data_IF_354368830629
#
_entry.id   IF_354368830629
#
_cell.length_a   1.000
_cell.length_b   1.000
_cell.length_c   1.000
_cell.angle_alpha   90.00
_cell.angle_beta   90.00
_cell.angle_gamma   90.00
#
_symmetry.space_group_name_H-M   'P 1'
#
loop_
_entity.id
_entity.type
_entity.pdbx_description
1 polymer ?
#
# COMPACT_ATOMS: atom_id res chain seq x y z
N UNK A 1 -26.52 62.55 13.59
CA UNK A 1 -25.65 62.22 12.45
C UNK A 1 -24.56 62.11 13.32
N UNK A 2 -23.50 61.03 12.97
CA UNK A 2 -22.29 60.30 13.13
C UNK A 2 -22.34 59.02 12.87
N UNK A 3 -22.16 58.64 11.97
CA UNK A 3 -22.09 56.86 11.32
C UNK A 3 -20.31 56.31 11.37
N UNK A 4 -20.22 55.54 12.54
CA UNK A 4 -18.95 55.33 12.72
C UNK A 4 -18.80 53.57 12.22
N UNK A 5 -19.17 52.83 10.99
CA UNK A 5 -18.85 51.89 11.25
C UNK A 5 -17.14 51.39 11.20
N UNK A 6 -17.16 50.29 12.50
CA UNK A 6 -16.25 49.62 12.65
C UNK A 6 -16.19 48.37 11.62
N UNK A 7 -15.20 48.65 10.42
CA UNK A 7 -15.30 46.85 9.75
C UNK A 7 -14.11 46.76 10.22
N UNK A 8 -14.72 45.40 10.61
CA UNK A 8 -14.18 44.17 11.29
C UNK A 8 -13.03 43.65 9.98
N UNK A 9 -11.87 44.08 9.70
CA UNK A 9 -11.19 43.28 8.91
C UNK A 9 -11.74 41.51 8.70
N UNK A 10 -12.13 41.38 7.67
CA UNK A 10 -12.50 39.72 7.62
C UNK A 10 -11.25 39.16 7.43
N UNK A 11 -11.43 38.07 8.91
CA UNK A 11 -10.00 37.41 8.42
C UNK A 11 -10.52 36.01 7.18
N UNK A 12 -9.66 36.14 6.38
CA UNK A 12 -9.68 35.62 5.16
C UNK A 12 -9.26 34.44 5.87
N UNK A 13 -10.20 33.08 6.02
CA UNK A 13 -9.45 31.56 6.03
C UNK A 13 -8.14 31.05 5.48
N UNK A 14 -7.11 30.64 5.47
CA UNK A 14 -5.77 30.25 5.67
C UNK A 14 -5.95 29.59 4.38
N UNK A 15 -6.36 29.91 3.38
CA UNK A 15 -5.93 29.37 1.89
C UNK A 15 -4.53 29.14 1.73
N UNK A 16 -3.53 29.43 2.31
CA UNK A 16 -1.97 29.31 2.45
C UNK A 16 -1.72 27.81 3.10
N UNK A 17 -2.42 27.04 4.02
CA UNK A 17 -2.71 26.21 4.62
C UNK A 17 -2.68 25.07 4.11
N UNK A 18 -3.41 24.85 3.27
CA UNK A 18 -4.06 23.72 2.32
C UNK A 18 -3.66 23.78 1.16
N UNK A 19 -2.69 24.46 0.73
CA UNK A 19 -1.88 24.36 -0.30
C UNK A 19 -0.96 23.64 -0.16
N UNK A 20 -0.24 23.77 1.02
CA UNK A 20 1.04 23.29 1.53
C UNK A 20 0.40 21.89 2.26
N UNK A 21 -0.98 21.85 2.51
CA UNK A 21 -1.19 20.48 3.19
C UNK A 21 -1.16 19.60 2.46
N UNK A 22 -1.88 19.30 1.28
CA UNK A 22 -2.16 18.73 0.30
C UNK A 22 -0.78 18.48 -0.71
N UNK A 23 -0.23 19.09 -0.72
CA UNK A 23 1.38 18.40 -1.49
C UNK A 23 2.27 17.89 0.03
N UNK A 24 2.35 17.87 0.28
CA UNK A 24 2.47 17.36 2.09
C UNK A 24 1.93 15.69 2.09
N UNK A 25 0.85 15.99 2.13
CA UNK A 25 -0.03 14.98 2.05
C UNK A 25 0.10 13.76 1.08
N UNK A 26 -0.12 14.04 -0.09
CA UNK A 26 0.20 13.41 -1.28
C UNK A 26 1.80 12.77 -1.33
N UNK A 27 3.19 13.24 -0.52
CA UNK A 27 4.51 13.36 -0.95
C UNK A 27 5.05 12.33 0.27
N UNK A 28 4.30 12.25 1.34
CA UNK A 28 4.09 11.63 2.36
C UNK A 28 3.12 10.62 1.89
N UNK A 29 2.15 10.07 1.10
CA UNK A 29 1.90 9.31 0.56
C UNK A 29 2.37 8.29 -0.19
N UNK A 30 3.13 9.29 -1.20
CA UNK A 30 4.28 8.57 -2.09
C UNK A 30 5.63 7.92 -1.38
N UNK A 31 5.91 8.10 -0.27
CA UNK A 31 6.95 7.73 -0.08
C UNK A 31 6.24 6.47 1.00
N UNK A 32 5.20 6.45 1.50
CA UNK A 32 4.75 5.33 2.13
C UNK A 32 4.64 4.03 1.09
N UNK A 33 3.89 4.67 -0.26
CA UNK A 33 3.23 3.70 -1.29
C UNK A 33 5.27 3.17 -1.60
N UNK A 34 6.36 4.16 -2.11
CA UNK A 34 7.06 3.37 -2.46
C UNK A 34 8.10 2.33 -1.24
N UNK A 35 8.28 2.90 0.21
CA UNK A 35 8.66 2.01 1.51
C UNK A 35 7.99 0.94 0.94
N UNK A 36 6.59 0.82 1.21
CA UNK A 36 5.57 -0.54 1.07
C UNK A 36 6.05 -1.28 -0.05
N UNK A 37 6.34 -0.74 -1.17
CA UNK A 37 6.40 -1.63 -2.78
C UNK A 37 8.08 -1.97 -2.21
N UNK A 38 9.51 -1.87 -1.63
CA UNK A 38 10.43 -1.94 -1.39
C UNK A 38 10.39 -3.43 -0.54
N UNK A 39 9.38 -3.00 0.82
CA UNK A 39 9.26 -4.10 1.22
C UNK A 39 8.74 -5.45 0.85
N UNK A 40 7.66 -5.56 -0.03
CA UNK A 40 6.99 -6.26 -0.47
C UNK A 40 8.00 -7.07 -1.76
N UNK A 41 8.70 -6.12 -2.20
CA UNK A 41 9.78 -6.48 -3.19
C UNK A 41 10.58 -7.71 -2.23
N UNK A 42 11.05 -7.05 -1.59
CA UNK A 42 12.24 -7.81 -0.51
C UNK A 42 11.60 -9.37 -0.13
N UNK A 43 10.40 -9.29 0.25
CA UNK A 43 9.12 -10.50 0.52
C UNK A 43 9.19 -11.44 -0.52
N UNK A 44 8.85 -10.82 -2.24
CA UNK A 44 8.82 -11.14 -3.04
C UNK A 44 9.88 -12.34 -3.43
N UNK A 45 11.25 -11.58 -3.27
CA UNK A 45 12.28 -12.24 -3.54
C UNK A 45 12.92 -13.51 -2.53
N UNK A 46 12.31 -12.92 -1.05
CA UNK A 46 12.32 -13.91 -0.15
C UNK A 46 11.82 -15.09 -0.36
N UNK A 47 10.55 -15.26 -1.15
CA UNK A 47 10.39 -16.68 -1.47
C UNK A 47 10.48 -17.20 -2.23
N UNK A 48 11.46 -16.51 -3.31
CA UNK A 48 12.44 -17.76 -4.06
C UNK A 48 13.55 -18.27 -3.88
N UNK A 49 13.80 -17.83 -2.43
CA UNK A 49 14.99 -18.23 -1.56
C UNK A 49 14.48 -19.80 -0.98
N UNK A 50 12.62 -19.66 -0.63
CA UNK A 50 12.61 -21.02 -0.05
C UNK A 50 12.42 -21.24 1.20
N UNK A 51 13.07 -19.83 1.65
CA UNK A 51 13.27 -20.06 3.35
C UNK A 51 12.20 -19.78 4.34
N UNK A 52 11.23 -20.87 4.72
CA UNK A 52 9.65 -20.22 5.06
C UNK A 52 10.06 -19.63 6.75
N UNK A 53 10.34 -19.90 7.62
CA UNK A 53 10.93 -19.05 8.78
C UNK A 53 11.16 -17.04 8.54
N UNK A 54 12.19 -17.20 7.66
CA UNK A 54 12.38 -15.67 6.66
C UNK A 54 11.22 -15.19 5.86
N UNK A 55 10.39 -16.10 5.38
CA UNK A 55 9.76 -15.18 4.66
C UNK A 55 8.49 -14.83 5.56
N UNK A 56 8.24 -15.36 6.77
CA UNK A 56 7.08 -15.39 7.56
C UNK A 56 7.27 -13.82 8.30
N UNK A 57 8.76 -14.08 8.60
CA UNK A 57 9.08 -12.33 9.37
C UNK A 57 9.11 -11.50 8.70
N UNK A 58 9.24 -11.36 6.91
CA UNK A 58 9.39 -10.17 6.35
C UNK A 58 7.66 -10.08 6.49
N UNK A 59 6.68 -11.10 5.90
CA UNK A 59 5.51 -10.68 6.05
C UNK A 59 4.85 -10.32 7.15
N UNK A 60 5.26 -10.48 7.93
CA UNK A 60 4.76 -9.82 9.35
C UNK A 60 5.20 -8.30 9.37
N UNK A 61 6.36 -7.85 9.17
CA UNK A 61 7.18 -6.61 9.07
C UNK A 61 6.39 -5.86 7.80
N UNK A 62 5.42 -6.19 6.84
CA UNK A 62 4.98 -5.62 5.92
C UNK A 62 3.31 -5.81 6.04
N UNK A 63 3.02 -6.45 6.50
CA UNK A 63 1.71 -6.44 7.43
C UNK A 63 1.50 -5.09 8.71
N UNK A 64 2.72 -5.01 9.33
CA UNK A 64 2.89 -4.08 10.45
C UNK A 64 2.87 -2.40 9.61
N UNK A 65 4.04 -2.68 8.24
CA UNK A 65 4.09 -1.54 8.24
C UNK A 65 2.79 -1.17 7.17
N UNK A 66 2.17 -2.00 6.27
CA UNK A 66 0.64 -1.57 6.23
C UNK A 66 -0.11 -0.84 7.04
N UNK A 67 -0.54 -1.19 8.34
CA UNK A 67 -1.07 -1.65 9.17
C UNK A 67 -0.76 0.50 9.45
N UNK A 68 0.55 0.21 9.80
CA UNK A 68 0.89 2.10 10.18
C UNK A 68 0.87 2.89 8.71
N UNK A 69 0.69 2.66 7.73
CA UNK A 69 0.16 3.55 6.51
C UNK A 69 -1.36 3.80 6.61
N UNK A 70 -1.82 2.90 6.80
CA UNK A 70 -3.98 3.02 7.03
C UNK A 70 -4.20 4.34 7.28
N UNK A 71 -3.58 5.09 8.37
CA UNK A 71 -3.91 6.58 8.71
C UNK A 71 -3.79 7.72 7.35
N UNK A 72 -2.61 7.73 7.01
CA UNK A 72 -2.02 8.32 6.11
C UNK A 72 -3.12 8.22 4.22
N UNK A 73 -3.74 6.96 3.93
CA UNK A 73 -4.36 6.57 3.03
C UNK A 73 -5.49 6.99 3.27
N UNK A 74 -5.89 6.86 4.39
CA UNK A 74 -7.31 7.85 4.87
C UNK A 74 -7.22 9.24 4.82
N UNK A 75 -6.29 10.12 5.39
CA UNK A 75 -6.01 11.55 4.75
C UNK A 75 -5.73 11.59 3.52
N UNK A 76 -5.22 10.64 2.60
CA UNK A 76 -5.40 10.88 1.16
C UNK A 76 -6.93 10.63 0.48
N UNK A 77 -7.37 10.04 1.26
CA UNK A 77 -9.12 9.92 0.59
C UNK A 77 -9.94 10.90 1.61
N UNK A 78 -9.48 11.22 2.43
CA UNK A 78 -9.89 12.80 2.79
C UNK A 78 -9.70 13.78 2.18
N UNK A 79 -8.63 14.01 1.77
CA UNK A 79 -8.23 15.05 1.04
C UNK A 79 -8.72 15.29 -0.41
N UNK A 80 -9.38 14.18 -1.25
CA UNK A 80 -10.12 13.75 -2.11
C UNK A 80 -11.31 13.86 -2.14
N UNK A 81 -11.64 13.58 -1.17
CA UNK A 81 -13.49 14.12 -0.65
C UNK A 81 -13.41 15.60 -0.66
N UNK A 82 -12.55 16.78 -0.03
CA UNK A 82 -12.68 17.91 0.16
C UNK A 82 -12.52 18.75 -1.47
N UNK A 83 -11.63 17.77 -2.31
CA UNK A 83 -11.04 18.24 -3.65
C UNK A 83 -12.89 17.75 -4.45
N UNK A 84 -13.49 17.06 -4.24
CA UNK A 84 -14.78 16.27 -4.59
C UNK A 84 -13.97 15.23 -5.90
N UNK A 85 -13.53 15.00 -5.53
CA UNK A 85 -12.60 14.27 -6.73
C UNK A 85 -13.03 12.37 -6.51
N UNK A 86 -13.25 11.94 -7.00
CA UNK A 86 -13.64 10.87 -6.89
C UNK A 86 -12.33 9.43 -6.93
N UNK A 87 -10.96 10.22 -7.83
CA UNK A 87 -9.47 9.43 -7.76
C UNK A 87 -8.59 9.84 -8.28
N UNK A 88 -7.69 9.60 -7.61
CA UNK A 88 -6.46 10.67 -7.55
C UNK A 88 -6.04 10.88 -9.28
N UNK A 89 -6.60 10.78 -10.63
CA UNK A 89 -6.55 11.13 -11.45
C UNK A 89 -7.54 12.72 -11.73
N UNK A 90 -8.98 12.35 -11.35
CA UNK A 90 -9.56 13.25 -11.28
C UNK A 90 -8.90 14.25 -10.00
N UNK A 91 -8.80 14.26 -9.05
CA UNK A 91 -7.67 14.86 -8.31
C UNK A 91 -6.64 15.60 -8.67
N UNK A 92 -5.97 15.24 -9.77
CA UNK A 92 -5.05 15.94 -10.27
C UNK A 92 -5.81 16.95 -11.35
N UNK A 93 -6.55 16.53 -12.03
CA UNK A 93 -7.44 18.04 -12.80
C UNK A 93 -7.96 18.70 -11.70
N UNK A 94 -8.43 18.77 -10.87
CA UNK A 94 -9.19 19.95 -9.99
C UNK A 94 -7.89 20.90 -9.51
N UNK A 95 -6.91 19.75 -9.06
CA UNK A 95 -5.80 20.26 -8.75
C UNK A 95 -5.02 21.50 -9.17
N UNK A 96 -5.00 21.16 -11.11
CA UNK A 96 -4.51 22.20 -12.46
C UNK A 96 -5.53 22.61 -12.15
N UNK A 97 -6.65 22.72 -12.20
CA UNK A 97 -7.97 24.36 -12.18
C UNK A 97 -7.81 24.96 -11.23
N UNK A 98 -7.41 24.41 -10.00
CA UNK A 98 -7.01 25.64 -8.64
C UNK A 98 -5.26 26.03 -8.93
N UNK A 99 -5.04 25.56 -9.96
CA UNK A 99 -3.68 26.19 -10.09
C UNK A 99 -2.28 26.02 -9.26
N UNK A 100 -2.32 24.76 -8.94
CA UNK A 100 -1.88 23.66 -7.58
C UNK A 100 -0.86 22.48 -8.82
N UNK A 101 -0.44 23.12 -9.92
CA UNK A 101 0.61 22.21 -10.45
C UNK A 101 1.44 21.16 -9.62
N UNK A 102 2.60 21.43 -8.86
CA UNK A 102 2.80 20.34 -8.19
C UNK A 102 2.19 19.26 -7.34
N UNK A 103 1.42 19.74 -6.72
CA UNK A 103 0.29 18.92 -6.16
C UNK A 103 -0.77 18.07 -7.16
N UNK A 104 -1.07 18.42 -8.51
CA UNK A 104 -1.64 17.42 -9.52
C UNK A 104 -0.37 16.67 -10.13
N UNK A 105 0.97 17.02 -10.31
CA UNK A 105 2.06 16.29 -10.23
C UNK A 105 2.24 15.27 -9.44
N UNK A 106 2.05 15.25 -8.04
CA UNK A 106 2.35 14.54 -7.16
C UNK A 106 1.28 13.84 -7.02
N UNK A 107 0.17 13.80 -7.39
CA UNK A 107 -1.39 12.66 -7.35
C UNK A 107 -0.77 12.02 -8.67
N UNK A 108 -0.63 12.47 -9.42
CA UNK A 108 -0.64 11.64 -11.07
C UNK A 108 0.69 10.55 -10.71
N UNK A 109 1.73 10.80 -9.81
CA UNK A 109 2.78 9.79 -9.25
C UNK A 109 2.41 9.07 -8.45
N UNK A 110 1.75 9.40 -7.49
CA UNK A 110 1.05 8.52 -6.56
C UNK A 110 0.46 7.44 -7.15
N UNK A 111 -0.65 7.31 -7.88
CA UNK A 111 -1.39 6.96 -8.86
C UNK A 111 -0.84 5.62 -9.49
N UNK A 112 0.95 6.37 -10.72
CA UNK A 112 1.74 5.26 -11.24
C UNK A 112 1.93 4.46 -9.69
N UNK A 113 2.16 4.87 -8.63
CA UNK A 113 3.26 4.25 -7.66
C UNK A 113 2.08 3.28 -7.05
N UNK A 114 1.10 3.51 -6.98
CA UNK A 114 -0.24 2.14 -6.40
C UNK A 114 -0.27 1.70 -7.17
N UNK A 115 -0.37 1.86 -8.85
CA UNK A 115 -0.70 1.07 -9.85
C UNK A 115 0.57 -0.29 -10.26
N UNK A 116 1.76 0.38 -9.44
CA UNK A 116 2.76 -0.69 -9.60
C UNK A 116 2.65 -1.48 -8.51
N UNK A 117 2.53 -0.57 -7.21
CA UNK A 117 2.00 -1.44 -5.65
C UNK A 117 1.16 -2.81 -6.25
N UNK A 118 -0.19 -2.49 -6.89
CA UNK A 118 -1.13 -3.43 -7.08
C UNK A 118 -0.81 -4.63 -7.86
N UNK A 119 -0.33 -4.04 -8.65
CA UNK A 119 0.65 -5.48 -9.70
C UNK A 119 1.49 -6.00 -8.54
N UNK A 120 2.39 -5.94 -8.35
CA UNK A 120 3.45 -6.60 -7.69
C UNK A 120 2.86 -7.21 -6.12
N UNK A 121 1.72 -6.88 -5.78
CA UNK A 121 0.93 -7.56 -4.67
C UNK A 121 0.57 -8.57 -4.93
N UNK A 122 -0.04 -8.48 -6.13
CA UNK A 122 -0.80 -9.55 -7.15
C UNK A 122 0.09 -10.66 -7.67
N UNK A 123 1.45 -10.37 -8.15
CA UNK A 123 1.99 -11.75 -8.64
C UNK A 123 2.80 -11.58 -7.27
N UNK A 124 3.05 -11.24 -5.83
CA UNK A 124 3.81 -11.83 -5.11
C UNK A 124 2.59 -12.69 -3.87
N UNK A 125 1.30 -12.41 -3.97
CA UNK A 125 0.17 -14.00 -3.46
C UNK A 125 0.15 -14.45 -4.30
N UNK A 126 0.22 -14.34 -5.94
CA UNK A 126 -0.11 -15.91 -6.83
C UNK A 126 1.80 -16.45 -6.38
N UNK A 127 2.97 -16.08 -6.31
CA UNK A 127 3.68 -16.72 -5.26
C UNK A 127 3.49 -17.55 -4.01
N UNK A 128 3.01 -16.81 -3.38
CA UNK A 128 2.50 -17.36 -1.83
C UNK A 128 1.47 -18.39 -1.85
N UNK A 129 0.59 -18.48 -2.70
CA UNK A 129 -0.33 -19.33 -3.20
C UNK A 129 0.57 -20.56 -3.66
N UNK A 130 1.51 -20.49 -4.84
CA UNK A 130 1.93 -21.51 -5.53
C UNK A 130 3.11 -22.36 -4.53
N UNK A 131 3.73 -21.53 -3.74
CA UNK A 131 4.89 -22.16 -2.86
C UNK A 131 3.75 -23.31 -1.94
N UNK A 132 2.69 -22.90 -0.91
CA UNK A 132 2.06 -22.67 -0.42
C UNK A 132 1.22 -24.55 -0.87
N UNK A 133 0.75 -24.44 -2.62
CA UNK A 133 0.74 -25.52 -3.16
C UNK A 133 1.54 -26.82 -3.60
N UNK A 134 2.56 -26.68 -3.46
CA UNK A 134 3.90 -27.27 -3.86
C UNK A 134 4.37 -27.90 -2.09
N UNK A 135 4.61 -26.81 -1.15
CA UNK A 135 4.65 -27.54 0.22
C UNK A 135 3.85 -28.70 0.61
N UNK A 136 2.56 -28.63 0.60
CA UNK A 136 1.41 -29.55 0.56
C UNK A 136 1.44 -30.38 0.21
N UNK A 137 1.94 -30.10 -1.68
CA UNK A 137 1.96 -31.97 -2.21
C UNK A 137 3.21 -32.54 -1.63
N UNK A 138 4.79 -31.95 -1.18
CA UNK A 138 5.61 -32.46 -0.41
C UNK A 138 5.70 -33.16 0.54
N UNK A 139 4.45 -32.74 1.63
CA UNK A 139 4.18 -33.21 2.48
C UNK A 139 3.14 -34.70 2.38
N UNK A 140 2.04 -34.70 1.76
CA UNK A 140 1.77 -35.50 1.13
C UNK A 140 2.52 -36.80 0.60
N UNK A 141 3.75 -36.54 -0.36
CA UNK A 141 4.32 -37.13 -0.96
C UNK A 141 5.22 -38.00 0.49
N UNK A 142 5.93 -37.27 1.03
CA UNK A 142 6.68 -37.85 2.82
C UNK A 142 5.68 -38.69 3.42
N UNK A 143 4.44 -37.79 3.56
CA UNK A 143 3.61 -39.07 4.52
C UNK A 143 3.03 -40.38 3.64
N UNK A 144 3.29 -40.09 2.62
CA UNK A 144 2.98 -41.31 1.32
C UNK A 144 4.21 -42.49 1.31
N UNK A 145 5.24 -41.92 1.05
CA UNK A 145 6.57 -43.12 1.91
C UNK A 145 6.63 -43.33 3.14
N UNK A 146 6.50 -42.58 4.28
CA UNK A 146 6.13 -42.91 5.45
C UNK A 146 5.18 -44.10 5.48
N UNK A 147 4.17 -43.80 5.08
CA UNK A 147 3.22 -44.85 4.85
C UNK A 147 3.51 -46.08 4.69
N UNK A 148 3.69 -45.86 3.02
CA UNK A 148 4.88 -47.06 2.45
C UNK A 148 5.86 -47.91 3.18
N UNK A 149 6.63 -47.25 4.07
CA UNK A 149 7.72 -48.07 4.65
C UNK A 149 7.07 -48.90 6.19
N UNK A 150 5.84 -48.19 6.33
CA UNK A 150 5.09 -48.97 7.55
C UNK A 150 4.46 -49.98 7.02
N UNK A 151 3.78 -49.98 5.73
CA UNK A 151 2.93 -50.74 5.20
C UNK A 151 3.50 -52.67 4.83
N UNK A 152 5.26 -51.99 4.13
CA UNK A 152 6.24 -52.96 4.06
C UNK A 152 6.82 -53.75 5.09
N UNK A 153 6.70 -53.27 6.38
CA UNK A 153 7.19 -53.70 7.62
C UNK A 153 5.98 -54.34 8.12
N UNK A 154 4.53 -54.47 7.59
CA UNK A 154 3.74 -55.58 8.14
C UNK A 154 3.60 -56.66 7.36
N UNK A 155 4.06 -56.63 6.08
CA UNK A 155 3.62 -57.24 4.57
C UNK A 155 5.22 -58.57 4.62
N UNK A 156 6.19 -58.64 5.49
CA UNK A 156 7.51 -59.26 5.57
C UNK A 156 7.25 -59.37 7.04
N UNK A 157 6.26 -59.61 8.02
CA UNK A 157 6.56 -60.14 9.26
C UNK A 157 5.47 -61.24 9.31
#
# INVERSE_FOLDING_TARGET
MSVSGQFRPVELPPLLSEKASISVILQDGLALVEDLSAKLQRLDQLMLSGKPNEISQEAALLEQALNHAAPSFADIATMMGHLGAANLAAAAIQLREAEQSEAARLAETLRGALGRFAKRSAAANRRAQQLNKGLSAALRSLQALGMAEAGRLIAEA
#
